data_IF_905575477680
#
_entry.id   IF_905575477680
#
_cell.length_a   1.000
_cell.length_b   1.000
_cell.length_c   1.000
_cell.angle_alpha   90.00
_cell.angle_beta   90.00
_cell.angle_gamma   90.00
#
_symmetry.space_group_name_H-M   'P 1'
#
loop_
_entity.id
_entity.type
_entity.pdbx_description
1 polymer ?
#
# COMPACT_ATOMS: atom_id res chain seq x y z
N UNK A 1 -12.14 6.68 -16.43
CA UNK A 1 -11.44 6.27 -15.22
C UNK A 1 -10.14 7.71 -15.62
N UNK A 2 -9.55 8.39 -13.90
CA UNK A 2 -8.91 9.43 -14.53
C UNK A 2 -7.98 8.87 -14.86
N UNK A 3 -7.27 7.76 -14.67
CA UNK A 3 -5.95 7.49 -15.04
C UNK A 3 -5.50 6.63 -16.30
N UNK A 4 -7.09 6.06 -17.03
CA UNK A 4 -6.86 5.37 -17.82
C UNK A 4 -6.35 6.37 -19.03
N UNK A 5 -6.92 8.05 -18.69
CA UNK A 5 -6.93 9.22 -20.02
C UNK A 5 -5.46 9.75 -19.55
N UNK A 6 -5.04 9.45 -18.45
CA UNK A 6 -3.28 9.74 -18.37
C UNK A 6 -2.50 9.31 -18.33
N UNK A 7 -2.46 8.11 -17.99
CA UNK A 7 -1.31 7.07 -17.65
C UNK A 7 -1.20 6.48 -19.18
N UNK A 8 0.31 6.37 -19.98
CA UNK A 8 0.37 5.78 -20.75
C UNK A 8 -0.48 4.16 -20.91
N UNK A 9 -1.57 3.96 -22.08
CA UNK A 9 -1.88 2.81 -22.18
C UNK A 9 -1.03 1.91 -22.02
N UNK A 10 0.07 1.53 -22.11
CA UNK A 10 0.84 -0.03 -22.23
C UNK A 10 1.13 -0.14 -20.45
N UNK A 11 1.09 0.68 -19.88
CA UNK A 11 1.25 1.11 -18.45
C UNK A 11 -0.37 0.87 -17.52
N UNK A 12 -1.43 1.66 -18.32
CA UNK A 12 -2.25 0.92 -17.75
C UNK A 12 -2.94 -0.14 -17.55
N UNK A 13 -3.26 -0.89 -19.11
CA UNK A 13 -3.28 -2.09 -19.01
C UNK A 13 -2.40 -3.14 -18.41
N UNK A 14 -1.47 -2.98 -17.80
CA UNK A 14 -0.18 -3.59 -17.30
C UNK A 14 -1.08 -4.02 -15.77
N UNK A 15 -1.38 -2.79 -15.45
CA UNK A 15 -2.06 -2.80 -13.60
C UNK A 15 -3.12 -2.78 -13.73
N UNK A 16 -3.95 -2.63 -14.80
CA UNK A 16 -5.38 -2.94 -14.60
C UNK A 16 -6.04 -4.68 -15.45
N UNK A 17 -4.96 -5.30 -15.48
CA UNK A 17 -5.21 -6.54 -16.27
C UNK A 17 -4.87 -7.95 -14.99
N UNK A 18 -5.42 -8.96 -15.10
CA UNK A 18 -5.02 -10.36 -14.51
C UNK A 18 -4.10 -10.85 -15.07
N UNK A 19 -3.79 -11.91 -14.60
CA UNK A 19 -3.20 -13.48 -15.88
C UNK A 19 -4.29 -14.26 -15.84
N UNK A 20 -3.42 -14.73 -17.42
CA UNK A 20 -4.46 -15.97 -17.62
C UNK A 20 -6.24 -15.62 -18.02
N UNK A 21 -7.15 -16.25 -17.15
CA UNK A 21 -8.15 -16.25 -16.91
C UNK A 21 -8.50 -15.25 -16.03
N UNK A 22 -8.02 -14.58 -15.46
CA UNK A 22 -7.93 -13.73 -14.72
C UNK A 22 -8.90 -14.03 -13.10
N UNK A 23 -9.35 -15.40 -12.97
CA UNK A 23 -9.70 -16.09 -11.64
C UNK A 23 -8.94 -15.10 -10.33
N UNK A 24 -8.10 -14.64 -10.12
CA UNK A 24 -7.60 -14.18 -9.06
C UNK A 24 -8.31 -12.66 -8.93
N UNK A 25 -7.54 -11.75 -10.08
CA UNK A 25 -8.23 -10.50 -10.07
C UNK A 25 -9.43 -10.22 -9.77
N UNK A 26 -10.71 -11.16 -10.09
CA UNK A 26 -11.55 -11.32 -9.79
C UNK A 26 -12.24 -11.71 -8.69
N UNK A 27 -11.35 -12.83 -8.00
CA UNK A 27 -11.72 -13.49 -6.92
C UNK A 27 -11.39 -11.66 -5.80
N UNK A 28 -10.37 -11.02 -6.20
CA UNK A 28 -9.60 -10.09 -5.35
C UNK A 28 -10.82 -9.11 -4.88
N UNK A 29 -11.97 -9.01 -5.85
CA UNK A 29 -12.92 -7.98 -5.21
C UNK A 29 -14.27 -8.72 -5.15
N UNK A 30 -14.40 -9.74 -5.79
CA UNK A 30 -15.77 -10.29 -5.59
C UNK A 30 -15.51 -10.84 -3.88
N UNK A 31 -14.66 -11.70 -3.35
CA UNK A 31 -14.60 -12.16 -2.60
C UNK A 31 -14.87 -10.69 -0.85
N UNK A 32 -14.62 -9.71 -1.38
CA UNK A 32 -15.16 -8.79 -0.41
C UNK A 32 -16.78 -8.59 0.08
N UNK A 33 -17.67 -9.31 -1.22
CA UNK A 33 -19.11 -9.31 -1.12
C UNK A 33 -19.22 -10.29 -0.09
N UNK A 34 -18.42 -11.48 0.43
CA UNK A 34 -18.59 -12.24 1.27
C UNK A 34 -18.24 -12.08 2.70
N UNK A 35 -17.98 -10.83 2.88
CA UNK A 35 -17.67 -10.23 3.65
C UNK A 35 -18.72 -9.58 4.58
N UNK A 36 -19.27 -9.62 5.86
CA UNK A 36 -20.56 -8.57 5.84
C UNK A 36 -20.05 -8.01 7.48
N UNK A 37 -20.07 -7.06 7.38
CA UNK A 37 -20.35 -6.12 8.74
C UNK A 37 -21.48 -6.43 9.30
N UNK A 38 -21.44 -7.09 10.82
CA UNK A 38 -22.01 -7.06 12.10
C UNK A 38 -22.65 -5.93 12.63
N UNK A 39 -23.71 -5.09 12.34
CA UNK A 39 -24.35 -3.91 13.00
C UNK A 39 -24.69 -4.59 14.12
N UNK A 40 -23.87 -3.74 15.49
CA UNK A 40 -24.55 -3.46 16.96
C UNK A 40 -24.80 -2.15 17.41
N UNK A 41 -26.31 -2.18 17.59
CA UNK A 41 -26.60 -0.46 18.35
C UNK A 41 -26.80 -0.50 19.85
N UNK A 42 -26.53 1.08 20.03
CA UNK A 42 -26.80 1.13 20.92
C UNK A 42 -25.78 0.54 22.54
N UNK A 43 -24.44 1.10 21.50
CA UNK A 43 -23.47 0.60 21.98
C UNK A 43 -22.11 1.95 22.09
N UNK A 44 -21.81 2.45 22.79
CA UNK A 44 -20.78 3.63 23.61
C UNK A 44 -19.75 3.22 22.84
N UNK A 45 -19.18 4.50 22.25
CA UNK A 45 -18.20 4.51 20.80
C UNK A 45 -17.10 5.84 21.68
N UNK A 46 -17.24 6.27 22.53
CA UNK A 46 -16.12 6.36 23.09
C UNK A 46 -14.69 6.09 23.65
N UNK A 47 -13.97 6.51 23.29
CA UNK A 47 -12.34 6.08 23.68
C UNK A 47 -12.23 4.81 22.15
N UNK A 48 -13.09 4.58 21.25
CA UNK A 48 -12.62 3.72 20.17
C UNK A 48 -11.46 4.08 19.78
N UNK A 49 -10.16 3.48 19.45
CA UNK A 49 -9.02 4.18 18.88
C UNK A 49 -8.82 3.05 17.57
N UNK A 50 -8.31 3.01 16.37
CA UNK A 50 -7.88 2.29 15.40
C UNK A 50 -6.24 2.25 15.91
N UNK A 51 -5.49 3.22 16.57
CA UNK A 51 -4.04 2.86 16.78
C UNK A 51 -3.68 1.32 17.51
N UNK A 52 -2.71 0.71 16.75
CA UNK A 52 -2.08 -0.44 17.09
C UNK A 52 -0.83 -0.54 17.04
N UNK A 53 -0.14 -1.76 17.08
CA UNK A 53 1.56 -2.05 16.84
C UNK A 53 1.55 -3.00 15.99
N UNK A 54 2.27 -2.45 14.62
CA UNK A 54 2.84 -3.88 13.81
C UNK A 54 4.03 -4.01 13.82
N UNK A 55 4.95 -4.99 13.64
CA UNK A 55 6.17 -5.33 13.80
C UNK A 55 7.17 -4.43 14.30
N UNK A 56 6.62 -4.25 15.60
CA UNK A 56 7.24 -3.46 17.08
C UNK A 56 6.42 -1.84 17.06
N UNK A 57 6.11 -1.37 16.00
CA UNK A 57 6.21 -0.26 15.85
C UNK A 57 4.62 0.66 16.02
N UNK A 58 4.67 1.46 16.67
CA UNK A 58 3.27 1.92 17.06
C UNK A 58 2.29 2.92 15.68
N UNK A 59 1.52 2.55 15.21
CA UNK A 59 0.81 2.94 14.28
C UNK A 59 -0.30 3.56 14.40
N UNK A 60 -1.73 4.38 13.82
CA UNK A 60 -2.17 4.85 13.65
C UNK A 60 -3.25 3.86 13.17
N UNK A 61 -3.54 2.99 12.58
CA UNK A 61 -4.46 1.93 12.33
C UNK A 61 -3.68 0.33 11.84
N UNK A 62 -3.88 -1.08 11.87
CA UNK A 62 -3.38 -1.88 11.42
C UNK A 62 -3.29 -1.80 10.06
N UNK A 63 -3.01 -0.90 9.35
CA UNK A 63 -3.00 -1.54 7.60
C UNK A 63 -1.22 -1.03 7.45
N UNK A 64 -0.69 -1.15 6.15
CA UNK A 64 0.11 -0.95 5.78
C UNK A 64 0.05 -0.57 4.25
N UNK A 65 0.71 0.62 3.69
CA UNK A 65 0.90 0.30 2.16
C UNK A 65 2.05 -0.77 1.66
N UNK A 66 1.52 -1.48 1.17
CA UNK A 66 1.93 -3.01 0.19
C UNK A 66 3.16 -2.22 -0.89
N UNK A 67 4.19 -3.40 -1.06
CA UNK A 67 5.36 -2.93 -2.20
C UNK A 67 4.70 -2.86 -3.60
N UNK A 68 4.54 -2.11 -3.71
CA UNK A 68 4.11 -2.08 -5.27
C UNK A 68 5.49 -1.55 -6.36
N UNK A 69 5.18 -2.73 -7.05
CA UNK A 69 6.23 -1.99 -8.27
C UNK A 69 6.24 -1.06 -9.05
N UNK A 70 7.07 -0.48 -10.12
CA UNK A 70 6.59 0.18 -11.38
C UNK A 70 5.73 1.20 -11.04
N UNK A 71 5.85 1.84 -9.20
CA UNK A 71 4.41 2.72 -9.47
C UNK A 71 4.96 4.30 -9.73
N UNK A 72 5.90 4.01 -10.23
CA UNK A 72 6.58 5.67 -10.95
C UNK A 72 6.15 5.60 -12.86
N UNK A 73 6.31 4.62 -13.02
CA UNK A 73 5.44 4.45 -14.31
C UNK A 73 3.88 4.44 -14.61
N UNK A 74 3.48 4.54 -13.49
CA UNK A 74 1.92 5.13 -13.20
C UNK A 74 1.58 6.63 -13.32
N UNK A 75 2.78 7.32 -12.11
CA UNK A 75 2.54 8.25 -11.90
C UNK A 75 4.13 9.10 -11.30
N UNK A 76 4.55 10.54 -11.97
CA UNK A 76 6.09 10.55 -11.53
C UNK A 76 6.22 10.84 -9.78
N UNK A 77 7.41 9.96 -9.62
CA UNK A 77 7.49 10.36 -7.92
C UNK A 77 6.44 9.21 -7.20
N UNK A 78 5.29 8.38 -7.48
CA UNK A 78 4.32 7.92 -7.41
C UNK A 78 4.90 6.74 -5.74
N UNK A 79 5.89 6.39 -5.96
CA UNK A 79 6.71 5.82 -4.41
C UNK A 79 6.89 6.90 -3.45
N UNK A 80 7.57 7.87 -3.76
CA UNK A 80 7.82 9.04 -2.59
C UNK A 80 6.48 9.79 -2.10
N UNK A 81 5.67 10.35 -2.83
CA UNK A 81 3.97 10.51 -2.55
C UNK A 81 3.52 9.50 -1.69
N UNK A 82 3.25 8.05 -1.81
CA UNK A 82 3.23 7.15 -0.99
C UNK A 82 3.94 6.88 0.33
N UNK A 83 4.96 7.01 0.08
CA UNK A 83 5.80 7.03 1.26
C UNK A 83 5.58 8.30 2.37
N UNK A 84 5.42 9.59 1.90
CA UNK A 84 4.77 11.18 2.41
C UNK A 84 3.46 10.87 2.94
N UNK A 85 2.54 10.02 2.33
CA UNK A 85 1.16 10.14 2.90
C UNK A 85 1.13 8.82 3.87
N UNK A 86 1.84 7.82 3.76
CA UNK A 86 1.82 6.97 4.97
C UNK A 86 1.95 7.69 6.06
N UNK A 87 3.32 8.25 5.82
CA UNK A 87 3.98 8.92 7.08
C UNK A 87 3.12 10.00 8.00
N UNK A 88 2.53 10.69 6.81
CA UNK A 88 1.29 11.64 7.40
C UNK A 88 0.31 11.30 8.23
N UNK A 89 -0.30 10.34 7.76
CA UNK A 89 -1.20 9.03 8.22
C UNK A 89 -0.81 8.07 9.50
N UNK A 90 0.45 8.23 9.54
CA UNK A 90 1.27 7.66 10.70
C UNK A 90 1.16 5.60 10.58
N UNK A 91 0.74 5.27 8.75
CA UNK A 91 1.25 4.01 8.82
C UNK A 91 2.54 3.48 8.43
N UNK A 92 2.88 2.15 8.13
CA UNK A 92 4.03 1.71 8.20
C UNK A 92 3.84 2.08 6.13
N UNK A 93 4.91 1.64 5.40
CA UNK A 93 5.28 2.03 3.85
C UNK A 93 6.35 0.92 3.94
N UNK A 94 5.93 0.02 2.45
CA UNK A 94 6.78 -0.92 2.09
C UNK A 94 7.19 -0.54 0.62
N UNK A 95 8.37 -0.45 0.89
CA UNK A 95 9.21 0.37 -1.00
C UNK A 95 9.35 -1.21 -1.39
N UNK A 96 9.16 -1.00 -2.99
CA UNK A 96 9.21 -2.69 -3.69
C UNK A 96 10.85 -2.81 -4.18
N UNK A 97 11.24 -4.11 -4.41
CA UNK A 97 12.43 -4.07 -4.83
C UNK A 97 12.19 -3.41 -6.57
N UNK A 98 11.29 -3.09 -7.01
CA UNK A 98 10.97 -3.03 -8.39
C UNK A 98 10.56 -1.26 -8.35
N UNK A 99 10.94 -0.67 -7.41
CA UNK A 99 10.64 0.25 -7.44
C UNK A 99 11.85 1.33 -8.50
N UNK A 100 11.28 2.32 -8.70
CA UNK A 100 12.34 3.21 -9.65
C UNK A 100 13.02 4.10 -8.80
N UNK A 101 12.29 4.47 -7.78
CA UNK A 101 12.70 5.64 -6.97
C UNK A 101 13.67 4.50 -6.04
N UNK A 102 14.90 5.02 -5.56
CA UNK A 102 16.14 4.85 -5.03
C UNK A 102 15.71 4.87 -3.55
N UNK A 103 16.36 4.42 -2.32
CA UNK A 103 15.92 3.53 -0.93
C UNK A 103 16.29 5.87 -0.20
N UNK A 104 17.73 6.06 -0.70
CA UNK A 104 18.10 7.40 -0.09
C UNK A 104 16.64 8.55 -0.45
N UNK A 105 16.27 8.58 -1.17
CA UNK A 105 15.25 9.18 -2.01
C UNK A 105 13.74 9.35 -1.04
N UNK A 106 13.37 7.70 -0.96
CA UNK A 106 12.61 7.30 -0.03
C UNK A 106 13.04 8.30 1.77
N UNK A 107 14.17 7.37 1.63
CA UNK A 107 14.36 7.86 3.25
C UNK A 107 14.31 9.20 3.46
N UNK A 108 14.44 10.21 3.16
CA UNK A 108 14.80 11.73 2.88
C UNK A 108 13.63 12.53 3.12
N UNK A 109 12.48 11.27 2.79
CA UNK A 109 11.01 11.53 3.20
C UNK A 109 10.69 11.36 3.99
N UNK A 110 11.74 10.13 4.83
CA UNK A 110 11.25 9.65 6.44
C UNK A 110 11.53 10.93 7.44
N UNK A 111 10.94 10.28 8.79
CA UNK A 111 11.06 11.15 9.69
C UNK A 111 12.22 10.25 10.37
N UNK A 112 13.20 10.07 11.41
CA UNK A 112 14.41 9.46 11.80
C UNK A 112 13.81 8.66 12.48
N UNK A 113 12.53 9.36 13.22
CA UNK A 113 11.65 8.45 14.74
C UNK A 113 10.55 7.69 14.44
N UNK A 114 10.42 7.56 13.51
CA UNK A 114 9.36 6.64 12.44
C UNK A 114 10.63 5.62 11.77
N UNK A 115 11.16 4.58 12.05
CA UNK A 115 11.60 3.64 11.65
C UNK A 115 10.94 2.75 10.46
N UNK A 116 10.67 3.35 9.46
CA UNK A 116 10.01 2.56 8.17
C UNK A 116 11.08 1.43 7.66
N UNK A 117 11.36 0.14 8.57
CA UNK A 117 11.70 -0.78 8.10
C UNK A 117 11.76 -1.18 6.23
N UNK A 118 12.41 -0.32 5.58
CA UNK A 118 12.25 -1.32 4.09
C UNK A 118 12.91 -3.03 4.32
N UNK A 119 11.90 -4.05 4.68
CA UNK A 119 11.83 -5.00 4.71
C UNK A 119 12.55 -5.16 3.04
N UNK A 120 13.19 -5.43 2.68
CA UNK A 120 13.78 -6.07 1.79
C UNK A 120 13.73 -8.03 2.06
N UNK A 121 12.81 -8.51 1.94
CA UNK A 121 12.79 -9.67 1.91
C UNK A 121 12.94 -9.68 0.01
N UNK A 122 14.54 -9.95 -0.12
CA UNK A 122 14.69 -10.90 -1.06
C UNK A 122 15.19 -12.13 -0.47
N UNK A 123 14.36 -12.99 -0.86
CA UNK A 123 14.95 -14.36 -0.10
C UNK A 123 15.76 -14.90 -1.49
N UNK A 124 16.70 -15.46 -1.51
CA UNK A 124 17.31 -16.48 -2.55
C UNK A 124 16.39 -17.36 -3.48
N UNK A 125 16.10 -16.80 -5.18
CA UNK A 125 15.59 -18.06 -5.75
C UNK A 125 16.54 -19.09 -5.85
N UNK A 126 16.50 -20.26 -5.10
CA UNK A 126 17.00 -21.03 -5.49
C UNK A 126 16.41 -22.22 -6.43
#
# INVERSE_FOLDING_TARGET
VLAEKRVPRMFYDYADSGSYTEGTYRANEHDFSKIKLRQRVAVNMEGRSTASTMVGQKVAMPVAIAPTGLTGMQHADGEILAARAAREFGIPFTLSTMSICTLPFAESSFNPSCSCSAVNSVGPFG
#
